data_IF_959545162200
#
_entry.id   IF_959545162200
#
_cell.length_a   1.000
_cell.length_b   1.000
_cell.length_c   1.000
_cell.angle_alpha   90.00
_cell.angle_beta   90.00
_cell.angle_gamma   90.00
#
_symmetry.space_group_name_H-M   'P 1'
#
loop_
_entity.id
_entity.type
_entity.pdbx_description
1 polymer ?
#
# COMPACT_ATOMS: atom_id res chain seq x y z
N UNK A 1 6.21 -6.49 2.01
CA UNK A 1 5.58 -5.78 1.05
C UNK A 1 4.23 -5.53 1.76
N UNK A 2 4.25 -4.00 2.36
CA UNK A 2 3.23 -3.67 3.09
C UNK A 2 2.09 -2.63 2.88
N UNK A 3 1.11 -3.09 2.31
CA UNK A 3 -0.08 -1.58 2.26
C UNK A 3 -0.81 -1.71 3.40
N UNK A 4 -0.70 -0.53 4.63
CA UNK A 4 -1.65 0.16 5.55
C UNK A 4 -2.49 1.04 4.75
N UNK A 5 -3.69 0.86 5.46
CA UNK A 5 -4.51 1.81 5.13
C UNK A 5 -5.07 2.25 6.95
N UNK A 6 -5.00 3.83 7.49
CA UNK A 6 -4.87 4.22 8.84
C UNK A 6 -6.87 4.22 8.95
N UNK A 7 -6.99 4.14 10.03
CA UNK A 7 -8.22 4.01 10.88
C UNK A 7 -9.30 4.91 10.51
N UNK A 8 -10.26 4.99 9.46
CA UNK A 8 -10.87 5.55 9.13
C UNK A 8 -11.63 6.05 10.35
N UNK A 9 -11.39 8.11 10.35
CA UNK A 9 -12.18 8.30 11.40
C UNK A 9 -13.66 8.41 11.10
N UNK A 10 -13.98 8.37 12.59
CA UNK A 10 -15.98 8.51 12.91
C UNK A 10 -16.42 9.83 12.25
N UNK A 11 -15.64 10.93 12.24
CA UNK A 11 -16.49 12.08 11.96
C UNK A 11 -15.89 12.70 10.69
N UNK A 12 -16.38 13.99 10.67
CA UNK A 12 -16.54 14.39 9.15
C UNK A 12 -14.92 15.19 8.82
N UNK A 13 -14.51 14.19 8.05
CA UNK A 13 -13.34 14.99 7.56
C UNK A 13 -12.99 16.49 7.07
N UNK A 14 -11.89 17.13 7.62
CA UNK A 14 -11.76 18.71 7.37
C UNK A 14 -10.90 18.17 6.28
N UNK A 15 -11.38 19.86 5.68
CA UNK A 15 -10.03 19.44 4.69
C UNK A 15 -8.60 19.47 4.90
N UNK A 16 -8.37 19.67 6.05
CA UNK A 16 -6.87 19.56 6.53
C UNK A 16 -6.28 17.79 6.28
N UNK A 17 -7.40 17.34 6.70
CA UNK A 17 -7.14 16.11 7.49
C UNK A 17 -6.12 14.92 6.54
N UNK A 18 -6.45 15.38 5.18
CA UNK A 18 -5.53 14.34 4.03
C UNK A 18 -3.93 14.85 4.36
N UNK A 19 -3.72 16.05 4.67
CA UNK A 19 -2.42 16.69 4.72
C UNK A 19 -1.44 16.74 6.11
N UNK A 20 -2.66 15.89 7.35
CA UNK A 20 -1.91 15.59 8.86
C UNK A 20 -1.79 14.11 8.55
N UNK A 21 -2.85 13.60 7.69
CA UNK A 21 -2.57 12.09 7.60
C UNK A 21 -1.27 11.76 7.09
N UNK A 22 -0.80 12.74 6.18
CA UNK A 22 0.11 12.40 5.20
C UNK A 22 1.44 12.77 6.06
N UNK A 23 1.57 13.94 7.10
CA UNK A 23 2.72 13.79 8.09
C UNK A 23 2.86 12.73 8.88
N UNK A 24 1.82 12.26 9.67
CA UNK A 24 1.79 10.44 10.34
C UNK A 24 2.42 9.72 9.25
N UNK A 25 1.96 9.36 8.36
CA UNK A 25 2.98 8.62 7.23
C UNK A 25 4.21 8.83 7.26
N UNK A 26 4.72 10.01 6.57
CA UNK A 26 6.06 10.67 6.87
C UNK A 26 7.00 10.58 7.84
N UNK A 27 6.17 10.59 9.11
CA UNK A 27 6.97 10.74 10.40
C UNK A 27 7.22 8.97 10.38
N UNK A 28 6.52 8.23 10.43
CA UNK A 28 6.38 6.70 10.21
C UNK A 28 7.35 6.05 9.19
N UNK A 29 7.32 6.75 8.26
CA UNK A 29 8.51 6.63 6.76
C UNK A 29 9.77 6.90 7.74
N UNK A 30 10.17 8.03 8.17
CA UNK A 30 11.32 8.29 8.36
C UNK A 30 11.98 7.26 9.68
N UNK A 31 10.98 6.96 10.61
CA UNK A 31 11.39 6.40 11.61
C UNK A 31 12.09 4.17 10.74
N UNK A 32 11.27 3.87 10.25
CA UNK A 32 11.45 2.93 9.11
C UNK A 32 12.61 3.51 8.71
N UNK A 33 12.96 3.92 7.49
CA UNK A 33 14.19 4.41 7.24
C UNK A 33 14.88 4.44 7.75
N UNK A 34 15.42 4.99 9.13
CA UNK A 34 16.35 5.42 10.05
C UNK A 34 16.77 3.86 11.16
N UNK A 35 15.71 2.76 10.90
CA UNK A 35 16.03 1.78 11.38
C UNK A 35 16.19 0.51 10.75
N UNK A 36 16.20 0.68 9.04
CA UNK A 36 16.01 -0.68 8.32
C UNK A 36 16.62 0.20 6.96
N UNK A 37 17.61 -1.30 6.74
CA UNK A 37 18.82 -1.34 4.78
C UNK A 37 17.76 -1.27 3.89
N UNK A 38 16.60 -2.20 4.12
CA UNK A 38 15.63 -2.04 3.00
C UNK A 38 14.60 -1.48 2.55
N UNK A 39 14.39 -0.90 1.45
CA UNK A 39 13.72 -0.29 0.43
C UNK A 39 12.53 -0.17 1.10
N UNK A 40 11.80 0.64 1.32
CA UNK A 40 10.58 0.64 2.07
C UNK A 40 10.43 2.21 1.32
N UNK A 41 9.17 2.43 0.83
CA UNK A 41 8.16 3.42 0.64
C UNK A 41 6.78 3.78 1.11
N UNK A 42 6.54 4.69 0.56
CA UNK A 42 4.77 4.73 1.33
C UNK A 42 4.31 5.71 -0.02
N UNK A 43 2.56 5.35 -0.07
CA UNK A 43 1.53 6.97 -0.23
C UNK A 43 0.73 6.89 0.16
N UNK A 44 0.60 8.08 1.06
CA UNK A 44 -0.85 8.20 2.14
C UNK A 44 -0.39 7.12 3.37
N UNK A 45 -1.49 6.17 3.18
CA UNK A 45 -1.33 4.89 4.49
C UNK A 45 -0.65 4.02 3.89
N UNK A 46 -0.54 3.88 2.62
CA UNK A 46 0.04 2.48 2.04
C UNK A 46 1.95 2.49 1.90
N UNK A 47 2.01 1.55 3.06
CA UNK A 47 3.65 1.43 3.01
C UNK A 47 3.75 0.06 2.31
N UNK A 48 4.73 -0.35 1.43
CA UNK A 48 5.69 -0.88 0.82
C UNK A 48 6.95 -0.95 0.79
N UNK A 49 7.57 -2.00 0.74
CA UNK A 49 8.87 -2.13 0.44
C UNK A 49 9.35 -3.95 0.30
N UNK A 50 10.78 -4.05 0.13
CA UNK A 50 10.80 -5.26 -0.46
C UNK A 50 12.34 -5.85 0.40
N UNK A 51 12.32 -7.07 0.16
CA UNK A 51 13.64 -7.50 0.90
C UNK A 51 14.49 -8.87 0.17
N UNK A 52 15.53 -8.87 0.00
CA UNK A 52 16.45 -9.85 -0.17
C UNK A 52 15.66 -11.18 0.16
N UNK A 53 15.71 -12.02 -1.18
CA UNK A 53 15.00 -13.79 -0.63
C UNK A 53 15.69 -14.38 0.19
N UNK A 54 16.70 -13.77 0.70
CA UNK A 54 17.97 -14.52 1.62
C UNK A 54 17.76 -14.15 3.06
N UNK A 55 16.67 -12.86 2.92
CA UNK A 55 16.72 -11.82 4.39
C UNK A 55 14.85 -12.53 4.81
N UNK A 56 14.72 -12.02 5.93
CA UNK A 56 13.48 -12.64 6.56
C UNK A 56 12.46 -11.59 6.22
N UNK A 57 11.26 -11.99 5.62
CA UNK A 57 10.36 -11.01 4.70
C UNK A 57 9.43 -10.52 6.19
N UNK A 58 9.02 -10.98 7.66
CA UNK A 58 8.80 -10.83 8.30
C UNK A 58 9.51 -9.42 9.13
N UNK A 59 10.71 -9.08 9.18
CA UNK A 59 11.41 -8.28 9.60
C UNK A 59 10.81 -6.96 9.66
N UNK A 60 10.11 -6.09 8.51
CA UNK A 60 10.14 -4.98 7.86
C UNK A 60 8.73 -4.51 8.38
N UNK A 61 7.67 -5.50 8.66
CA UNK A 61 6.63 -6.09 8.84
C UNK A 61 6.75 -5.63 10.58
N UNK A 62 7.15 -6.41 11.01
CA UNK A 62 7.43 -6.50 13.17
C UNK A 62 7.81 -5.22 12.97
N UNK A 63 8.37 -4.28 12.31
CA UNK A 63 9.10 -2.97 12.91
C UNK A 63 8.06 -2.17 12.88
N UNK A 64 7.50 -1.76 11.46
CA UNK A 64 6.07 -1.22 11.29
C UNK A 64 5.25 -1.26 12.08
N UNK A 65 4.76 -2.65 12.05
CA UNK A 65 3.64 -2.66 13.71
C UNK A 65 4.22 -2.32 14.80
N UNK A 66 5.61 -2.34 15.18
CA UNK A 66 5.74 -1.41 16.51
C UNK A 66 5.81 -0.62 16.91
N UNK A 67 6.26 0.43 15.50
CA UNK A 67 6.14 1.84 15.29
C UNK A 67 5.10 2.21 14.97
N UNK A 68 3.87 1.71 14.71
CA UNK A 68 2.30 1.95 14.44
C UNK A 68 1.64 1.80 16.26
N UNK A 69 2.43 1.01 16.84
CA UNK A 69 1.45 0.63 17.85
C UNK A 69 2.16 1.74 18.65
N UNK A 70 3.52 2.22 18.51
CA UNK A 70 4.20 3.06 19.73
C UNK A 70 3.09 4.53 19.58
N UNK A 71 2.86 4.62 18.20
CA UNK A 71 2.31 5.95 17.41
C UNK A 71 0.79 5.82 18.02
N UNK A 72 -0.20 4.91 18.37
CA UNK A 72 -1.40 4.16 18.49
C UNK A 72 -1.76 4.04 17.59
N UNK A 73 -1.55 3.59 16.60
CA UNK A 73 -1.64 3.31 15.73
C UNK A 73 -2.20 1.44 15.16
N UNK A 74 -2.66 1.00 14.29
CA UNK A 74 -2.80 -0.75 14.16
C UNK A 74 -2.71 -0.64 12.45
N UNK A 75 -2.54 -1.51 12.21
CA UNK A 75 -1.97 -2.24 11.14
C UNK A 75 -3.49 -2.98 10.43
N UNK A 76 -4.38 -2.88 9.37
CA UNK A 76 -5.05 -3.39 8.80
C UNK A 76 -4.88 -5.17 8.60
N UNK A 77 -5.05 -5.68 9.05
CA UNK A 77 -5.18 -7.59 9.02
C UNK A 77 -5.19 -8.15 7.71
N UNK A 78 -6.57 -7.59 7.28
CA UNK A 78 -6.78 -8.20 6.30
C UNK A 78 -6.37 -7.88 4.86
N UNK A 79 -5.46 -6.59 5.36
CA UNK A 79 -5.08 -5.78 3.94
C UNK A 79 -3.30 -6.06 4.22
N UNK A 80 -3.20 -6.56 5.01
CA UNK A 80 -1.35 -6.77 5.43
C UNK A 80 -0.89 -8.01 4.82
N UNK A 81 0.03 -7.56 3.59
CA UNK A 81 0.67 -8.60 2.94
C UNK A 81 2.22 -8.43 3.57
N UNK A 82 2.51 -9.92 3.36
CA UNK A 82 4.20 -10.46 3.49
C UNK A 82 4.94 -11.56 2.96
N UNK A 83 5.76 -11.26 2.96
CA UNK A 83 6.32 -12.61 2.00
C UNK A 83 5.79 -13.59 0.57
N UNK A 84 5.42 -12.28 0.29
CA UNK A 84 4.71 -13.13 -1.39
C UNK A 84 5.56 -12.32 -2.60
N UNK A 85 6.14 -12.84 -3.84
CA UNK A 85 6.49 -13.05 -4.86
C UNK A 85 5.41 -12.00 -5.93
N UNK A 86 4.45 -12.02 -5.69
CA UNK A 86 3.42 -11.19 -6.89
C UNK A 86 2.25 -10.03 -5.36
N UNK A 87 2.44 -8.58 -5.63
CA UNK A 87 1.59 -7.83 -5.16
C UNK A 87 1.04 -6.75 -5.66
N UNK A 88 -0.52 -6.35 -5.76
CA UNK A 88 -0.60 -4.90 -5.99
C UNK A 88 -0.42 -4.13 -5.29
N UNK A 89 0.14 -3.31 -5.16
CA UNK A 89 0.54 -1.97 -5.20
C UNK A 89 -0.04 -0.39 -5.35
N UNK A 90 -1.10 -0.13 -5.04
CA UNK A 90 -1.51 0.97 -5.89
C UNK A 90 -2.31 0.91 -7.22
N UNK A 91 -3.00 -0.73 -6.89
CA UNK A 91 -3.19 -1.27 -7.72
C UNK A 91 -2.44 -1.61 -9.32
N UNK A 92 -1.44 -1.24 -9.36
CA UNK A 92 -0.55 -2.04 -10.03
C UNK A 92 0.16 -3.59 -9.64
N UNK A 93 0.23 -4.44 -10.01
CA UNK A 93 0.60 -5.48 -10.08
C UNK A 93 2.03 -5.87 -10.28
N UNK A 94 2.48 -6.32 -8.88
CA UNK A 94 4.75 -6.41 -9.31
C UNK A 94 4.92 -7.91 -8.90
N UNK A 95 5.86 -8.55 -9.97
CA UNK A 95 6.15 -10.13 -9.78
C UNK A 95 7.49 -9.76 -10.12
N UNK A 96 7.89 -9.83 -8.61
CA UNK A 96 9.26 -10.30 -8.22
C UNK A 96 10.37 -11.67 -8.88
N UNK A 97 9.25 -12.56 -9.43
CA UNK A 97 9.85 -13.81 -9.83
C UNK A 97 10.10 -13.24 -11.38
N UNK A 98 8.93 -12.12 -11.93
CA UNK A 98 9.19 -12.40 -13.48
C UNK A 98 9.76 -11.27 -13.96
N UNK A 99 10.33 -10.44 -12.64
CA UNK A 99 10.41 -8.84 -12.80
C UNK A 99 9.54 -7.90 -13.53
N UNK A 100 8.73 -8.31 -13.52
CA UNK A 100 7.36 -7.30 -14.39
C UNK A 100 6.45 -7.06 -13.86
N UNK A 101 6.07 -5.89 -14.39
CA UNK A 101 4.77 -4.92 -13.51
C UNK A 101 3.98 -4.63 -14.59
N UNK A 102 2.20 -4.64 -14.03
CA UNK A 102 1.25 -5.02 -15.05
C UNK A 102 -0.25 -4.66 -13.85
N UNK A 103 -1.32 -4.67 -14.82
CA UNK A 103 -2.56 -4.38 -13.75
C UNK A 103 -3.47 -5.51 -13.24
N UNK A 104 -3.81 -6.09 -12.49
CA UNK A 104 -4.90 -7.09 -12.32
C UNK A 104 -5.19 -7.43 -13.24
N UNK A 105 -5.91 -8.76 -13.27
CA UNK A 105 -6.97 -9.17 -14.58
C UNK A 105 -8.21 -8.45 -13.95
N UNK A 106 -8.76 -8.52 -12.45
CA UNK A 106 -9.95 -7.80 -12.32
C UNK A 106 -10.03 -6.37 -12.60
N UNK A 107 -9.08 -5.72 -12.49
CA UNK A 107 -8.41 -3.96 -13.22
C UNK A 107 -8.77 -4.23 -14.74
N UNK A 108 -8.10 -4.81 -15.17
CA UNK A 108 -7.95 -5.17 -16.81
C UNK A 108 -9.85 -5.47 -17.09
N UNK A 109 -10.49 -5.78 -16.44
CA UNK A 109 -11.64 -5.78 -16.86
C UNK A 109 -12.48 -5.28 -16.44
N UNK A 110 -12.49 -4.53 -15.56
CA UNK A 110 -13.19 -3.25 -15.05
C UNK A 110 -12.69 -1.99 -16.00
N UNK A 111 -11.38 -1.81 -16.07
CA UNK A 111 -11.69 -0.57 -17.50
C UNK A 111 -11.87 -1.09 -18.72
N UNK A 112 -11.88 -2.34 -19.18
CA UNK A 112 -12.72 -2.64 -20.55
C UNK A 112 -14.25 -2.70 -20.23
N UNK A 113 -14.97 -3.27 -19.04
CA UNK A 113 -16.47 -2.33 -19.00
C UNK A 113 -16.52 -1.42 -19.01
N UNK A 114 -16.01 -0.47 -18.35
CA UNK A 114 -15.99 0.83 -18.50
C UNK A 114 -15.89 1.39 -19.30
N UNK A 115 -14.83 0.93 -20.80
CA UNK A 115 -14.74 1.42 -21.86
C UNK A 115 -15.81 1.46 -22.96
N UNK A 116 -16.50 -0.03 -22.48
CA UNK A 116 -17.81 -0.47 -23.29
C UNK A 116 -18.99 0.22 -23.21
N UNK A 117 -18.85 0.63 -21.80
CA UNK A 117 -20.00 1.43 -21.31
C UNK A 117 -19.93 2.85 -22.04
N UNK A 118 -19.33 3.62 -21.90
CA UNK A 118 -18.60 4.58 -22.54
C UNK A 118 -18.79 4.91 -23.88
N UNK A 119 -18.60 4.09 -25.23
CA UNK A 119 -18.43 3.48 -26.35
C UNK A 119 -20.04 3.31 -26.51
N UNK A 120 -21.21 2.53 -25.66
CA UNK A 120 -22.56 2.39 -26.42
C UNK A 120 -23.24 3.77 -25.68
N UNK A 121 -22.77 4.48 -24.51
CA UNK A 121 -23.57 5.93 -24.68
C UNK A 121 -23.09 6.94 -25.71
N UNK A 122 -22.20 6.77 -26.35
CA UNK A 122 -21.80 7.82 -27.82
C UNK A 122 -22.49 7.24 -28.74
N UNK A 123 -23.36 6.25 -28.93
CA UNK A 123 -23.66 5.47 -30.39
C UNK A 123 -24.88 6.16 -30.23
N UNK A 124 -25.70 7.11 -29.93
CA UNK A 124 -26.65 7.59 -29.76
C UNK A 124 -27.05 9.13 -30.18
#
# INVERSE_FOLDING_TARGET
MVPVLPVQPSGPLTRSSPWIFNLFAEALHWVLQSTMTNPIDHYLGDFFGAVPATSNPGQPLHALALACSALGLQLAPLKTFWAAPKLEILGIQIDTIQQSVSITPERHLRILDATNMLLARRSV
#
